data_IF_899752668980
#
_entry.id   IF_899752668980
#
_cell.length_a   1.000
_cell.length_b   1.000
_cell.length_c   1.000
_cell.angle_alpha   90.00
_cell.angle_beta   90.00
_cell.angle_gamma   90.00
#
_symmetry.space_group_name_H-M   'P 1'
#
loop_
_entity.id
_entity.type
_entity.pdbx_description
1 polymer ?
#
# COMPACT_ATOMS: atom_id res chain seq x y z
N UNK A 1 20.23 -25.31 29.31
CA UNK A 1 18.86 -25.96 28.90
C UNK A 1 18.79 -25.56 27.70
N UNK A 2 18.47 -24.11 27.56
CA UNK A 2 17.54 -23.95 26.13
C UNK A 2 19.03 -24.20 24.59
N UNK A 3 19.97 -23.67 25.36
CA UNK A 3 21.36 -24.59 24.02
C UNK A 3 20.69 -25.75 23.74
N UNK A 4 20.98 -26.68 24.69
CA UNK A 4 20.38 -28.16 24.61
C UNK A 4 19.42 -28.30 23.69
N UNK A 5 17.97 -28.16 24.39
CA UNK A 5 16.86 -28.37 23.45
C UNK A 5 17.08 -27.73 22.33
N UNK A 6 17.40 -26.66 21.48
CA UNK A 6 17.92 -26.17 20.00
C UNK A 6 19.43 -26.88 19.11
N UNK A 7 19.75 -27.60 20.02
CA UNK A 7 21.03 -28.08 19.61
C UNK A 7 22.11 -27.30 19.39
N UNK A 8 22.08 -26.01 19.61
CA UNK A 8 23.26 -24.68 20.25
C UNK A 8 24.06 -25.03 20.90
N UNK A 9 25.42 -24.24 21.15
CA UNK A 9 26.47 -24.16 22.25
C UNK A 9 25.89 -22.96 23.07
N UNK A 10 26.21 -23.26 24.00
CA UNK A 10 25.83 -22.02 25.31
C UNK A 10 26.41 -20.56 25.40
N UNK A 11 27.47 -21.01 24.33
CA UNK A 11 28.55 -19.81 23.91
C UNK A 11 27.91 -18.89 22.75
N UNK A 12 26.83 -19.71 21.73
CA UNK A 12 26.23 -19.04 20.84
C UNK A 12 24.86 -18.06 21.44
N UNK A 13 24.26 -18.66 21.98
CA UNK A 13 23.43 -18.34 23.10
C UNK A 13 23.45 -17.30 23.55
N UNK A 14 24.40 -17.01 24.42
CA UNK A 14 25.15 -15.92 25.12
C UNK A 14 25.79 -14.75 24.10
N UNK A 15 26.33 -15.17 22.97
CA UNK A 15 26.43 -14.34 22.25
C UNK A 15 25.18 -13.38 21.48
N UNK A 16 23.92 -14.41 21.62
CA UNK A 16 22.65 -13.58 20.82
C UNK A 16 22.09 -12.94 21.97
N UNK A 17 22.19 -12.81 23.82
CA UNK A 17 21.70 -12.69 24.54
C UNK A 17 22.29 -11.05 24.35
N UNK A 18 23.11 -11.05 24.09
CA UNK A 18 24.60 -9.86 24.43
C UNK A 18 24.55 -9.07 23.02
N UNK A 19 23.52 -9.39 21.81
CA UNK A 19 23.38 -8.72 20.85
C UNK A 19 24.83 -8.44 20.04
N UNK A 20 25.60 -10.02 20.28
CA UNK A 20 26.89 -10.02 19.58
C UNK A 20 27.03 -10.31 18.00
N UNK A 21 25.50 -11.61 17.71
CA UNK A 21 25.41 -11.77 16.68
C UNK A 21 23.83 -11.64 16.14
N UNK A 22 23.47 -12.44 15.21
CA UNK A 22 22.08 -12.47 14.82
C UNK A 22 21.80 -13.90 14.52
N UNK A 23 20.93 -14.73 14.66
CA UNK A 23 20.33 -15.76 14.37
C UNK A 23 20.01 -16.08 12.83
N UNK A 24 19.80 -17.06 12.23
CA UNK A 24 19.69 -17.25 11.16
C UNK A 24 18.08 -17.66 11.20
N UNK A 25 16.74 -17.20 10.36
CA UNK A 25 15.28 -17.27 10.53
C UNK A 25 15.26 -19.07 10.81
N UNK A 26 15.99 -19.73 10.43
CA UNK A 26 15.96 -21.61 11.01
C UNK A 26 15.93 -21.55 12.45
N UNK A 27 17.80 -20.95 12.69
CA UNK A 27 17.91 -20.99 14.35
C UNK A 27 16.61 -20.06 14.82
N UNK A 28 16.34 -18.74 14.33
CA UNK A 28 15.08 -18.11 15.55
C UNK A 28 13.89 -19.41 15.37
N UNK A 29 13.40 -19.96 14.71
CA UNK A 29 12.46 -20.88 14.72
C UNK A 29 12.64 -21.49 15.80
N UNK A 30 13.54 -22.30 15.82
CA UNK A 30 13.84 -23.32 16.35
C UNK A 30 14.13 -23.07 18.05
N UNK A 31 14.72 -21.93 18.22
CA UNK A 31 15.28 -21.17 19.64
C UNK A 31 13.66 -21.05 20.15
N UNK A 32 12.68 -20.26 19.24
CA UNK A 32 11.35 -20.10 19.95
C UNK A 32 10.32 -21.80 19.86
N UNK A 33 10.30 -22.36 18.91
CA UNK A 33 10.26 -23.53 18.99
C UNK A 33 10.11 -23.87 20.86
N UNK A 34 11.49 -24.24 21.12
CA UNK A 34 11.82 -24.84 22.12
C UNK A 34 11.50 -23.71 23.42
N UNK A 35 11.17 -22.64 23.07
CA UNK A 35 10.51 -21.87 23.99
C UNK A 35 8.70 -21.57 24.06
N UNK A 36 8.43 -22.21 23.54
CA UNK A 36 6.61 -22.78 23.06
C UNK A 36 6.12 -21.89 22.67
N UNK A 37 6.51 -20.83 21.80
CA UNK A 37 6.38 -19.80 21.24
C UNK A 37 6.73 -20.00 19.09
N UNK A 38 6.24 -19.46 18.62
CA UNK A 38 6.81 -18.95 17.48
C UNK A 38 6.73 -17.60 16.25
N UNK A 39 6.86 -17.58 15.35
CA UNK A 39 7.69 -16.48 14.82
C UNK A 39 6.51 -15.38 14.62
N UNK A 40 5.12 -15.92 14.33
CA UNK A 40 4.04 -15.42 14.80
C UNK A 40 3.70 -14.24 16.10
N UNK A 41 4.28 -14.65 17.15
CA UNK A 41 4.10 -14.51 18.46
C UNK A 41 5.08 -13.89 18.57
N UNK A 42 5.98 -14.23 18.17
CA UNK A 42 7.21 -13.03 18.51
C UNK A 42 7.52 -11.90 18.11
N UNK A 43 6.71 -11.80 16.74
CA UNK A 43 6.66 -10.19 15.79
C UNK A 43 5.67 -10.22 15.92
N UNK A 44 4.42 -10.71 16.50
CA UNK A 44 3.12 -9.70 17.16
C UNK A 44 3.52 -8.85 18.17
N UNK A 45 3.86 -8.15 18.53
CA UNK A 45 3.22 -6.53 18.63
C UNK A 45 1.93 -6.54 18.35
N UNK A 46 1.27 -6.32 19.60
CA UNK A 46 -0.08 -5.62 19.60
C UNK A 46 -0.05 -4.47 19.13
N UNK A 47 0.31 -4.26 17.62
CA UNK A 47 0.47 -2.88 17.09
C UNK A 47 -1.07 -2.22 17.22
N UNK A 48 -1.47 -1.16 18.63
CA UNK A 48 -2.44 -0.51 18.35
C UNK A 48 -2.54 -0.20 16.68
N UNK A 49 -3.30 -0.34 16.13
CA UNK A 49 -3.92 -0.39 14.68
C UNK A 49 -4.44 1.28 14.45
N UNK A 50 -3.23 1.49 13.38
CA UNK A 50 -3.06 2.90 13.68
C UNK A 50 -4.21 3.32 12.64
N UNK A 51 -4.87 3.92 13.03
CA UNK A 51 -6.46 5.05 12.43
C UNK A 51 -6.10 6.21 12.18
N UNK A 52 -5.10 6.78 12.31
CA UNK A 52 -4.87 8.35 11.79
C UNK A 52 -3.60 8.66 10.95
N UNK A 53 -3.33 8.75 10.10
CA UNK A 53 -2.41 9.03 9.01
C UNK A 53 -2.01 10.62 8.60
N UNK A 54 -1.10 10.56 8.93
CA UNK A 54 -0.52 11.89 8.44
C UNK A 54 0.70 11.93 7.47
N UNK A 55 0.83 13.34 6.29
CA UNK A 55 1.70 13.57 5.46
C UNK A 55 3.05 12.74 5.49
N UNK A 56 3.75 12.35 7.07
CA UNK A 56 4.76 11.94 7.01
C UNK A 56 4.66 9.97 6.59
N UNK A 57 3.53 9.76 6.91
CA UNK A 57 3.30 8.31 6.68
C UNK A 57 3.17 7.86 5.19
N UNK A 58 2.50 9.13 4.25
CA UNK A 58 2.42 8.53 2.73
C UNK A 58 3.39 7.96 2.19
N UNK A 59 3.55 7.27 1.42
CA UNK A 59 4.31 7.19 0.62
C UNK A 59 3.78 7.41 -1.05
N UNK A 60 4.69 8.45 -1.19
CA UNK A 60 5.10 9.60 -2.96
C UNK A 60 5.74 8.63 -3.89
N UNK A 61 5.12 8.86 -4.68
CA UNK A 61 5.34 8.63 -6.10
C UNK A 61 5.23 9.70 -6.96
N UNK A 62 6.80 10.69 -7.61
CA UNK A 62 6.11 11.40 -8.86
C UNK A 62 7.21 11.08 -10.15
N UNK A 63 6.50 11.15 -11.15
CA UNK A 63 7.09 10.55 -12.02
C UNK A 63 6.89 12.05 -13.09
N UNK A 64 6.46 13.26 -12.68
CA UNK A 64 6.67 14.62 -13.24
C UNK A 64 5.56 14.68 -14.15
N UNK A 65 4.73 13.20 -14.53
CA UNK A 65 3.83 13.11 -15.35
C UNK A 65 2.07 13.27 -13.92
N UNK A 66 2.49 12.16 -13.25
CA UNK A 66 1.50 12.04 -11.78
C UNK A 66 2.23 11.95 -10.84
N UNK A 67 1.99 12.79 -9.68
CA UNK A 67 2.50 12.78 -8.44
C UNK A 67 1.16 11.80 -7.66
N UNK A 68 1.66 10.33 -7.35
CA UNK A 68 0.22 10.06 -6.17
C UNK A 68 0.80 9.35 -4.93
N UNK A 69 -0.10 10.02 -3.83
CA UNK A 69 0.42 9.77 -2.21
C UNK A 69 -0.26 8.72 -1.65
N UNK A 70 -0.22 7.61 -1.40
CA UNK A 70 -0.84 6.27 -0.40
C UNK A 70 -1.12 7.08 -0.11
N UNK A 71 -1.95 7.12 0.82
CA UNK A 71 -2.51 7.80 1.96
C UNK A 71 -3.00 6.61 3.54
N UNK A 72 -2.75 5.76 2.87
CA UNK A 72 -2.58 4.60 4.18
C UNK A 72 -1.29 3.57 3.40
N UNK A 73 -0.51 3.50 4.07
CA UNK A 73 1.28 2.86 3.89
C UNK A 73 1.16 1.24 3.98
N UNK A 74 0.27 0.80 4.59
CA UNK A 74 -0.09 -0.22 4.56
C UNK A 74 -1.47 -1.19 4.16
N UNK A 75 -2.00 -0.34 3.18
CA UNK A 75 -3.75 -0.73 2.06
C UNK A 75 -3.53 -2.15 1.98
N UNK A 76 -2.38 -2.75 1.73
CA UNK A 76 -2.28 -4.49 1.47
C UNK A 76 -2.81 -5.09 2.28
N UNK A 77 -3.17 -5.04 3.75
CA UNK A 77 -3.74 -5.58 4.76
C UNK A 77 -5.66 -5.51 4.95
N UNK A 78 -5.71 -4.27 3.77
CA UNK A 78 -7.34 -3.88 4.31
C UNK A 78 -8.31 -3.65 3.40
N UNK A 79 -9.19 -3.68 2.77
CA UNK A 79 -10.10 -3.92 2.16
C UNK A 79 -10.05 -2.98 0.53
N UNK A 80 -9.40 -1.59 0.93
CA UNK A 80 -9.80 -0.20 -0.02
C UNK A 80 -7.73 0.28 0.12
N UNK A 81 -7.55 0.66 -1.14
CA UNK A 81 -6.28 1.57 -1.17
C UNK A 81 -6.53 2.84 -1.58
N UNK A 82 -6.80 3.90 -0.60
CA UNK A 82 -7.12 5.37 -0.89
C UNK A 82 -6.12 6.23 -1.70
N UNK A 83 -5.84 6.26 -2.54
CA UNK A 83 -4.63 7.72 -3.08
C UNK A 83 -5.46 9.01 -3.59
N UNK A 84 -3.87 10.13 -2.89
CA UNK A 84 -4.63 11.28 -3.58
C UNK A 84 -3.50 11.07 -4.99
N UNK A 85 -4.05 11.50 -6.66
CA UNK A 85 -3.87 11.86 -7.31
C UNK A 85 -3.47 13.42 -8.04
N UNK A 86 -2.52 13.73 -8.41
CA UNK A 86 -2.09 14.82 -8.87
C UNK A 86 -1.54 14.71 -10.53
N UNK A 87 -2.40 15.01 -11.55
CA UNK A 87 -2.72 14.52 -12.65
C UNK A 87 -2.29 15.98 -13.70
N UNK A 88 -0.72 16.02 -14.42
CA UNK A 88 -0.30 17.47 -14.83
C UNK A 88 -1.58 17.76 -16.09
N UNK A 89 -1.30 18.94 -16.59
CA UNK A 89 -1.88 19.12 -17.67
C UNK A 89 -1.84 18.35 -18.77
N UNK A 90 -2.71 17.97 -19.16
CA UNK A 90 -2.71 17.02 -20.70
C UNK A 90 -2.35 15.93 -20.38
N UNK A 91 -1.68 15.08 -19.27
CA UNK A 91 -1.35 14.04 -19.01
C UNK A 91 -2.41 13.13 -18.50
N UNK A 92 -1.53 11.81 -18.62
CA UNK A 92 -2.61 10.46 -18.19
C UNK A 92 -2.16 9.64 -17.30
N UNK A 93 -3.03 9.20 -16.24
CA UNK A 93 -2.68 8.17 -15.23
C UNK A 93 -2.34 6.67 -16.57
N UNK A 94 -1.26 5.64 -15.53
CA UNK A 94 -1.24 4.64 -16.42
C UNK A 94 -2.04 3.83 -16.37
N UNK A 95 -2.51 3.19 -17.81
CA UNK A 95 -4.06 2.36 -18.19
C UNK A 95 -3.57 1.00 -17.39
N UNK A 96 -4.99 1.06 -16.60
CA UNK A 96 -4.92 -0.20 -15.77
C UNK A 96 -5.86 -1.24 -16.61
N UNK A 97 -4.88 -2.63 -16.77
CA UNK A 97 -5.69 -3.88 -16.89
C UNK A 97 -7.04 -3.86 -16.40
N UNK A 98 -8.06 -4.94 -16.98
CA UNK A 98 -9.24 -4.94 -16.41
C UNK A 98 -8.39 -5.90 -14.92
N UNK A 99 -9.22 -5.43 -13.95
CA UNK A 99 -9.32 -6.58 -12.83
C UNK A 99 -10.76 -6.68 -11.77
N UNK A 100 -10.51 -7.57 -10.84
CA UNK A 100 -12.08 -7.63 -9.86
C UNK A 100 -11.49 -6.18 -9.05
N UNK A 101 -12.82 -5.91 -8.47
CA UNK A 101 -13.25 -5.11 -7.63
C UNK A 101 -14.10 -3.97 -8.38
N UNK A 102 -13.70 -2.74 -7.61
CA UNK A 102 -14.63 -1.55 -7.80
C UNK A 102 -13.70 -0.01 -7.94
N UNK A 103 -14.22 1.04 -8.48
CA UNK A 103 -13.30 1.78 -8.27
C UNK A 103 -14.01 3.23 -7.74
N UNK A 104 -13.31 3.95 -6.95
CA UNK A 104 -14.16 5.49 -6.48
C UNK A 104 -13.01 6.38 -6.96
N UNK A 105 -13.76 7.69 -6.96
CA UNK A 105 -13.37 8.87 -7.12
C UNK A 105 -13.97 9.96 -6.48
N UNK A 106 -13.13 11.14 -6.14
CA UNK A 106 -13.54 12.41 -6.06
C UNK A 106 -12.93 13.79 -6.49
N UNK A 107 -12.76 14.35 -7.49
CA UNK A 107 -12.27 15.56 -8.05
C UNK A 107 -12.53 16.71 -6.78
N UNK A 108 -10.90 17.03 -6.25
CA UNK A 108 -10.96 18.14 -5.71
C UNK A 108 -10.77 19.30 -6.36
N UNK A 109 -9.55 18.95 -7.11
CA UNK A 109 -9.76 20.54 -7.75
C UNK A 109 -9.25 19.82 -9.64
N UNK A 110 -9.49 21.53 -10.72
CA UNK A 110 -9.45 20.72 -11.64
C UNK A 110 -10.65 19.87 -12.24
N UNK A 111 -10.26 19.22 -13.29
CA UNK A 111 -11.07 18.15 -14.37
C UNK A 111 -10.32 16.80 -14.64
N UNK A 112 -11.27 16.05 -14.29
CA UNK A 112 -10.59 14.63 -15.43
C UNK A 112 -11.87 14.08 -16.39
N UNK A 113 -11.13 13.47 -17.00
CA UNK A 113 -11.96 12.52 -17.93
C UNK A 113 -11.87 10.67 -17.63
N UNK A 114 -12.43 9.97 -17.19
CA UNK A 114 -12.26 9.01 -16.64
C UNK A 114 -12.59 8.05 -18.21
N UNK A 115 -11.46 7.36 -18.64
CA UNK A 115 -11.64 6.45 -19.37
C UNK A 115 -11.73 4.95 -19.09
N UNK A 116 -13.06 4.44 -19.81
CA UNK A 116 -13.81 2.78 -19.38
C UNK A 116 -13.61 2.48 -20.31
N UNK A 117 -12.82 1.22 -21.09
CA UNK A 117 -12.94 0.86 -22.23
C UNK A 117 -12.95 1.79 -23.46
N UNK A 118 -13.68 1.46 -24.25
CA UNK A 118 -14.44 2.59 -25.18
C UNK A 118 -15.18 3.80 -24.69
N UNK A 119 -15.42 4.25 -23.75
CA UNK A 119 -16.17 4.99 -23.08
C UNK A 119 -15.41 6.47 -22.64
N UNK A 120 -15.99 7.75 -22.58
CA UNK A 120 -15.07 8.35 -21.44
C UNK A 120 -16.02 9.72 -20.83
N UNK A 121 -15.73 9.60 -19.45
CA UNK A 121 -16.63 10.79 -18.49
C UNK A 121 -15.73 11.23 -18.03
N UNK A 122 -16.53 12.92 -18.26
CA UNK A 122 -16.03 14.02 -17.86
C UNK A 122 -16.92 13.96 -15.67
N UNK A 123 -15.45 13.95 -15.46
CA UNK A 123 -15.31 14.74 -13.93
C UNK A 123 -14.82 15.90 -13.25
N UNK A 124 -16.14 16.88 -13.30
CA UNK A 124 -15.75 18.20 -12.63
C UNK A 124 -15.03 18.56 -10.86
N UNK A 125 -14.56 19.26 -11.05
CA UNK A 125 -14.48 19.49 -9.53
C UNK A 125 -15.73 19.22 -8.71
N UNK A 126 -15.79 18.38 -7.33
CA UNK A 126 -17.01 18.56 -6.61
C UNK A 126 -17.77 17.64 -7.16
N UNK A 127 -16.96 16.75 -8.28
CA UNK A 127 -17.19 15.56 -8.89
C UNK A 127 -17.50 14.09 -8.26
N UNK A 128 -17.85 12.94 -8.83
CA UNK A 128 -17.40 11.60 -8.26
C UNK A 128 -17.65 10.85 -9.24
N UNK A 129 -17.08 9.94 -9.17
CA UNK A 129 -17.24 8.72 -10.18
C UNK A 129 -17.06 7.46 -9.70
N UNK A 130 -17.44 6.37 -10.19
CA UNK A 130 -17.66 4.97 -9.85
C UNK A 130 -17.40 3.88 -10.42
N UNK A 131 -16.68 2.80 -10.35
CA UNK A 131 -17.47 1.81 -11.74
C UNK A 131 -16.33 0.67 -10.92
N UNK A 132 -16.91 -0.54 -11.47
CA UNK A 132 -16.55 -1.80 -11.46
C UNK A 132 -15.34 -2.07 -13.05
N UNK A 133 -13.65 -2.26 -12.10
CA UNK A 133 -12.86 -2.34 -13.04
C UNK A 133 -12.67 -3.35 -13.76
N UNK A 134 -13.94 -3.66 -14.28
CA UNK A 134 -13.99 -5.16 -15.47
C UNK A 134 -13.36 -4.46 -16.65
N UNK A 135 -12.92 -3.14 -17.25
CA UNK A 135 -12.42 -3.03 -18.44
C UNK A 135 -10.91 -2.06 -18.05
N UNK A 136 -9.67 -1.92 -19.24
CA UNK A 136 -9.28 -1.08 -19.04
C UNK A 136 -9.69 0.40 -18.68
N UNK A 137 -8.95 0.80 -17.78
CA UNK A 137 -9.55 2.13 -17.55
C UNK A 137 -8.09 3.31 -16.86
N UNK A 138 -7.92 4.40 -17.29
CA UNK A 138 -7.26 5.14 -16.91
C UNK A 138 -7.48 6.45 -16.63
N UNK A 139 -7.08 7.90 -16.12
CA UNK A 139 -7.89 9.14 -16.47
C UNK A 139 -7.02 10.25 -16.69
N UNK A 140 -7.55 10.97 -17.30
CA UNK A 140 -7.22 12.78 -18.48
C UNK A 140 -7.11 13.53 -18.09
N UNK A 141 -6.34 13.89 -18.02
CA UNK A 141 -6.47 15.84 -17.82
C UNK A 141 -6.21 16.32 -18.75
N UNK A 142 -7.79 16.73 -18.89
CA UNK A 142 -7.63 17.64 -20.28
C UNK A 142 -7.84 19.08 -20.33
N UNK A 143 -7.21 19.76 -18.87
CA UNK A 143 -7.31 21.24 -18.52
C UNK A 143 -5.92 21.71 -18.84
N UNK A 144 -5.16 23.05 -18.59
CA UNK A 144 -4.16 23.29 -18.52
C UNK A 144 -3.65 23.66 -17.18
N UNK A 145 -4.11 23.12 -16.65
CA UNK A 145 -3.76 23.09 -14.75
C UNK A 145 -4.05 21.78 -14.28
N UNK A 146 -3.46 21.53 -13.13
CA UNK A 146 -3.11 20.46 -12.09
C UNK A 146 -4.51 19.96 -11.43
N UNK A 147 -4.99 18.60 -12.23
CA UNK A 147 -6.19 18.14 -11.40
C UNK A 147 -5.67 17.65 -10.51
N UNK A 148 -6.55 17.14 -9.49
CA UNK A 148 -5.62 16.61 -8.02
C UNK A 148 -7.80 16.48 -7.76
N UNK A 149 -7.32 14.54 -7.26
CA UNK A 149 -8.20 13.52 -6.95
C UNK A 149 -8.00 12.93 -6.25
N UNK A 150 -9.22 12.08 -5.46
CA UNK A 150 -9.25 10.85 -4.46
C UNK A 150 -9.25 9.97 -5.23
N UNK A 151 -8.85 8.69 -5.48
CA UNK A 151 -8.80 7.77 -6.12
C UNK A 151 -8.91 6.35 -4.20
N UNK A 152 -9.86 5.68 -5.13
CA UNK A 152 -9.88 4.32 -4.17
C UNK A 152 -9.85 3.18 -4.82
N UNK A 153 -9.33 2.34 -4.61
CA UNK A 153 -9.21 0.59 -5.79
C UNK A 153 -9.88 -0.14 -4.00
N UNK A 154 -11.04 -0.91 -4.83
CA UNK A 154 -10.79 -2.14 -3.66
C UNK A 154 -11.11 -3.34 -4.77
N UNK A 155 -10.44 -4.63 -4.17
CA UNK A 155 -9.16 -4.75 -3.41
C UNK A 155 -8.30 -4.28 -3.88
N UNK A 156 -7.28 -3.67 -2.58
CA UNK A 156 -5.73 -2.93 -3.77
C UNK A 156 -5.01 -3.73 -4.56
N UNK A 157 -4.98 -2.82 -5.64
CA UNK A 157 -4.19 -3.49 -7.01
C UNK A 157 -2.51 -3.45 -6.69
N UNK A 158 -2.25 -4.42 -6.01
CA UNK A 158 -0.59 -4.69 -6.17
C UNK A 158 0.04 -6.05 -6.46
#
# INVERSE_FOLDING_TARGET
ELADRCELTKGYISQLENDLTSPSIATLVDILSALGTNLKEFFSEEEEEKIVFKEDDFIEKDTGAVKINWLVNNAQKNAMEPLIVELMPGKFTEADVPHEGEEFGYVLSGSVIVHLGNKKYRCNKGESFYFSASKTHYMENPTDRVAKFIWVATPPTF
#
